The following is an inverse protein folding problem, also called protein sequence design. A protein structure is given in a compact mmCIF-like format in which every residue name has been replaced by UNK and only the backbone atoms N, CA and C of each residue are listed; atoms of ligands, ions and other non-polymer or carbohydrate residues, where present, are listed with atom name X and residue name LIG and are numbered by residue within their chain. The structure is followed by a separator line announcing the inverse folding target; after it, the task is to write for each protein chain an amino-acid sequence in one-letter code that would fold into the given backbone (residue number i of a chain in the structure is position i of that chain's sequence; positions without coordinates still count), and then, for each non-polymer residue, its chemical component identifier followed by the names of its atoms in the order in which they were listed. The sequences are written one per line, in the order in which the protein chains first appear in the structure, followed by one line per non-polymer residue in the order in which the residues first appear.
data_IF_756765757582
#
_entry.id   IF_756765757582
#
_cell.length_a   1.000
_cell.length_b   1.000
_cell.length_c   1.000
_cell.angle_alpha   90.00
_cell.angle_beta   90.00
_cell.angle_gamma   90.00
#
_symmetry.space_group_name_H-M   'P 1'
#
loop_
_entity.id
_entity.type
_entity.pdbx_description
1 polymer ?
#
# COMPACT_ATOMS: atom_id res chain seq x y z
N UNK A 1 -7.62 -10.03 -12.87
CA UNK A 1 -8.14 -10.32 -11.24
C UNK A 1 -6.68 -10.59 -10.35
N UNK A 2 -6.89 -9.95 -9.72
CA UNK A 2 -5.52 -9.47 -8.38
C UNK A 2 -6.08 -10.25 -6.99
N UNK A 3 -4.69 -11.56 -6.88
CA UNK A 3 -5.61 -12.27 -5.88
C UNK A 3 -5.22 -11.22 -4.29
N UNK A 4 -5.86 -11.49 -3.21
CA UNK A 4 -5.42 -10.99 -1.91
C UNK A 4 -4.47 -12.19 -1.13
N UNK A 5 -3.45 -12.10 -0.43
CA UNK A 5 -2.66 -12.85 0.31
C UNK A 5 -3.51 -13.07 0.88
N UNK A 6 -2.82 -14.20 1.36
CA UNK A 6 -3.83 -14.89 2.81
C UNK A 6 -3.34 -13.98 4.03
N UNK A 7 -4.27 -13.75 4.87
CA UNK A 7 -3.65 -13.39 6.06
C UNK A 7 -4.19 -11.58 6.09
N UNK A 8 -4.26 -11.07 4.87
CA UNK A 8 -3.77 -10.15 4.45
C UNK A 8 -5.58 -8.94 5.18
N UNK A 9 -6.57 -9.75 4.81
CA UNK A 9 -8.10 -9.12 5.38
C UNK A 9 -7.97 -9.24 6.68
N UNK A 10 -6.90 -10.02 7.27
CA UNK A 10 -6.96 -9.93 9.33
C UNK A 10 -5.92 -9.12 9.35
N UNK A 11 -5.28 -9.08 8.83
CA UNK A 11 -3.97 -7.75 9.20
C UNK A 11 -4.89 -6.35 9.11
N UNK A 12 -5.79 -6.32 8.08
CA UNK A 12 -6.77 -4.63 8.00
C UNK A 12 -7.38 -4.58 8.96
N UNK A 13 -8.38 -5.72 9.57
CA UNK A 13 -9.14 -6.25 10.42
C UNK A 13 -8.20 -5.39 11.58
N UNK A 14 -7.11 -6.34 12.16
CA UNK A 14 -6.62 -5.68 13.45
C UNK A 14 -5.84 -4.28 13.44
N UNK A 15 -5.40 -3.91 12.00
CA UNK A 15 -5.04 -2.17 12.01
C UNK A 15 -6.21 -1.54 12.09
N UNK A 16 -7.54 -1.60 11.95
CA UNK A 16 -8.59 -0.68 12.03
C UNK A 16 -8.67 -1.15 14.15
N UNK A 17 -8.65 -2.29 14.22
CA UNK A 17 -8.77 -2.59 15.34
C UNK A 17 -7.83 -1.80 16.82
N UNK A 18 -6.89 -1.43 16.07
CA UNK A 18 -5.44 -0.19 16.79
C UNK A 18 -6.07 0.45 16.48
N UNK A 19 -6.95 1.23 15.83
CA UNK A 19 -7.35 2.54 15.10
C UNK A 19 -7.28 2.84 14.10
N UNK A 20 -5.78 2.49 13.27
CA UNK A 20 -5.65 2.56 11.94
C UNK A 20 -6.07 3.12 11.14
N UNK A 21 -5.71 3.64 10.26
CA UNK A 21 -6.51 3.67 8.65
C UNK A 21 -5.62 2.84 7.81
N UNK A 22 -6.28 2.76 7.24
CA UNK A 22 -5.78 1.50 5.70
C UNK A 22 -6.37 1.80 4.51
N UNK A 23 -5.33 1.93 3.13
CA UNK A 23 -5.95 2.99 2.07
C UNK A 23 -5.37 2.32 1.43
N UNK A 24 -5.55 1.98 -0.25
CA UNK A 24 -4.36 1.50 -1.34
C UNK A 24 -4.56 3.03 -2.49
N UNK A 25 -2.97 2.72 -2.74
CA UNK A 25 -2.67 3.57 -4.07
C UNK A 25 -1.93 2.88 -5.08
N UNK A 26 -2.99 3.53 -6.15
CA UNK A 26 -2.18 2.58 -7.29
C UNK A 26 -1.96 2.84 -8.53
N UNK A 27 -1.50 2.78 -9.03
CA UNK A 27 -1.22 3.22 -11.02
C UNK A 27 -2.22 2.79 -11.56
N UNK A 28 -2.99 1.97 -11.67
CA UNK A 28 -4.14 0.98 -12.13
C UNK A 28 -4.86 2.11 -12.16
N UNK A 29 -5.96 2.21 -13.79
CA UNK A 29 -7.31 3.50 -13.84
C UNK A 29 -8.30 3.20 -12.69
N UNK A 30 -8.87 4.38 -12.33
CA UNK A 30 -9.54 4.11 -11.16
C UNK A 30 -10.65 3.24 -11.47
N UNK A 31 -11.69 2.73 -12.23
CA UNK A 31 -12.54 1.71 -12.32
C UNK A 31 -12.06 0.21 -12.46
N UNK A 32 -10.61 0.22 -13.15
CA UNK A 32 -9.94 -1.48 -13.19
C UNK A 32 -9.11 -1.28 -11.42
N UNK A 33 -9.45 -0.04 -10.41
CA UNK A 33 -8.97 -0.64 -8.93
C UNK A 33 -10.15 -1.13 -8.16
N UNK A 34 -11.48 -0.17 -8.68
CA UNK A 34 -12.41 -0.66 -8.45
C UNK A 34 -13.07 -2.06 -8.05
N UNK A 35 -12.73 -2.26 -9.94
CA UNK A 35 -13.17 -4.05 -9.30
C UNK A 35 -12.42 -4.72 -9.35
N UNK A 36 -10.93 -4.36 -8.97
CA UNK A 36 -10.03 -5.18 -8.31
C UNK A 36 -10.65 -5.66 -7.06
N UNK A 37 -11.05 -3.88 -6.19
CA UNK A 37 -11.19 -4.40 -4.69
C UNK A 37 -12.39 -5.01 -4.75
N UNK A 38 -13.33 -4.69 -5.18
CA UNK A 38 -14.93 -5.12 -5.29
C UNK A 38 -14.65 -7.08 -5.34
N UNK A 39 -13.26 -7.31 -5.96
CA UNK A 39 -13.46 -8.50 -6.21
C UNK A 39 -12.91 -9.46 -5.18
N UNK A 40 -12.52 -8.54 -4.08
CA UNK A 40 -11.41 -9.28 -2.89
C UNK A 40 -12.26 -8.60 -1.88
N UNK A 41 -13.47 -7.95 -2.32
CA UNK A 41 -14.23 -7.53 -0.81
C UNK A 41 -13.69 -6.66 0.09
N UNK A 42 -13.15 -5.51 -0.62
CA UNK A 42 -12.32 -4.78 -0.26
C UNK A 42 -12.90 -3.50 0.13
N UNK A 43 -14.02 -2.99 -1.05
CA UNK A 43 -13.97 -1.70 -1.21
C UNK A 43 -14.97 -1.13 -0.13
N UNK A 44 -15.57 -1.79 0.74
CA UNK A 44 -16.49 -1.57 1.74
C UNK A 44 -15.67 -1.23 3.18
N UNK A 45 -14.12 -2.21 3.23
CA UNK A 45 -13.57 -2.41 4.06
C UNK A 45 -12.67 -1.10 4.30
N UNK A 46 -11.60 -0.74 2.99
CA UNK A 46 -10.97 0.34 3.19
C UNK A 46 -11.18 1.69 3.37
N UNK A 47 -10.31 2.29 4.34
CA UNK A 47 -10.52 4.09 4.52
C UNK A 47 -11.05 4.75 3.17
N UNK A 48 -10.25 4.66 2.56
CA UNK A 48 -9.81 5.05 1.09
C UNK A 48 -8.63 4.48 0.12
N UNK A 49 -9.07 4.94 -1.39
CA UNK A 49 -8.48 4.18 -2.21
C UNK A 49 -8.08 4.85 -3.49
N UNK A 50 -7.21 5.48 -4.41
CA UNK A 50 -7.20 6.14 -5.33
C UNK A 50 -6.39 5.18 -6.25
N UNK A 51 -7.06 5.63 -7.66
CA UNK A 51 -5.86 4.99 -8.90
C UNK A 51 -5.97 6.49 -9.61
N UNK A 52 -5.40 5.98 -10.96
CA UNK A 52 -4.97 6.70 -11.87
C UNK A 52 -6.77 7.25 -12.67
N UNK A 53 -6.97 8.48 -11.96
CA UNK A 53 -8.40 9.29 -12.49
C UNK A 53 -7.85 9.57 -13.63
N UNK A 54 -6.90 10.05 -14.24
CA UNK A 54 -6.46 11.03 -15.87
C UNK A 54 -5.38 10.53 -16.47
N UNK A 55 -4.89 10.46 -17.74
CA UNK A 55 -3.87 10.81 -18.30
C UNK A 55 -2.52 11.55 -18.08
N UNK A 56 -3.17 12.43 -17.53
CA UNK A 56 -2.08 13.72 -16.70
C UNK A 56 -1.66 12.80 -15.30
N UNK A 57 -2.48 13.17 -14.73
CA UNK A 57 -2.15 12.62 -13.38
C UNK A 57 -2.16 11.06 -13.17
N UNK A 58 -1.31 10.18 -13.90
CA UNK A 58 -1.13 8.66 -14.09
C UNK A 58 -0.56 8.08 -13.23
N UNK A 59 0.59 8.79 -12.23
CA UNK A 59 1.45 7.92 -11.43
C UNK A 59 1.23 7.86 -10.00
N UNK A 60 1.70 6.98 -9.49
CA UNK A 60 1.29 6.61 -8.17
C UNK A 60 1.56 7.56 -7.24
N UNK A 61 3.00 8.29 -7.21
CA UNK A 61 2.87 9.86 -6.29
C UNK A 61 1.66 10.52 -6.23
N UNK A 62 1.21 10.65 -7.23
CA UNK A 62 -0.29 11.53 -7.35
C UNK A 62 -1.14 11.36 -6.14
N UNK A 63 -1.49 9.65 -7.13
CA UNK A 63 -2.64 8.87 -6.13
C UNK A 63 -2.44 8.75 -4.43
N UNK A 64 -0.94 8.42 -4.02
CA UNK A 64 -0.65 8.56 -2.83
C UNK A 64 -0.99 9.68 -2.09
N UNK A 65 -0.61 10.75 -2.68
CA UNK A 65 -0.80 12.46 -2.40
C UNK A 65 -2.24 12.56 -2.32
N UNK A 66 -3.09 12.14 -2.86
CA UNK A 66 -4.63 12.18 -3.11
C UNK A 66 -5.22 11.54 -1.67
N UNK A 67 -4.67 10.22 -1.47
CA UNK A 67 -4.88 9.40 -0.19
C UNK A 67 -4.56 9.89 1.12
N UNK A 68 -3.21 10.80 1.09
CA UNK A 68 -3.02 11.28 2.41
C UNK A 68 -3.99 12.41 2.55
N UNK A 69 -4.19 13.30 1.65
CA UNK A 69 -5.43 14.17 1.70
C UNK A 69 -6.99 13.70 2.38
N UNK A 70 -6.94 12.68 1.65
CA UNK A 70 -8.35 11.74 2.29
C UNK A 70 -8.23 11.32 3.48
N UNK A 71 -7.18 11.07 3.71
CA UNK A 71 -6.94 10.03 5.26
C UNK A 71 -6.88 11.85 6.38
N UNK A 72 -6.20 12.57 5.78
CA UNK A 72 -6.06 13.65 6.70
C UNK A 72 -4.93 13.45 7.79
N UNK A 73 -3.87 12.39 7.32
CA UNK A 73 -2.79 12.20 8.20
C UNK A 73 -1.62 12.35 7.15
N UNK A 74 -0.21 13.11 8.03
CA UNK A 74 1.15 13.30 7.42
C UNK A 74 1.30 12.04 7.34
N UNK A 75 2.83 12.75 6.77
CA UNK A 75 4.13 11.51 6.05
C UNK A 75 4.54 11.13 7.56
N UNK A 76 4.49 11.51 8.90
CA UNK A 76 5.14 11.41 9.93
C UNK A 76 4.32 10.07 10.66
N UNK A 77 3.12 10.25 10.09
CA UNK A 77 2.08 9.19 10.94
C UNK A 77 1.85 7.69 10.23
N UNK A 78 2.48 7.90 8.95
CA UNK A 78 2.13 6.85 7.93
C UNK A 78 2.98 6.46 7.30
N UNK A 79 3.13 5.22 6.45
CA UNK A 79 3.81 3.88 6.34
C UNK A 79 3.24 3.45 4.77
N UNK A 80 3.89 3.19 4.31
CA UNK A 80 3.58 2.64 2.68
C UNK A 80 4.11 1.26 2.70
N UNK A 81 3.39 -0.01 2.07
CA UNK A 81 3.65 -0.90 1.99
C UNK A 81 3.96 -1.85 0.38
N UNK A 82 4.72 -2.06 0.51
CA UNK A 82 5.03 -2.25 -1.40
C UNK A 82 5.83 -3.76 -1.21
N UNK A 83 5.71 -4.14 -3.06
CA UNK A 83 6.65 -5.31 -2.93
C UNK A 83 7.22 -4.61 -4.35
N UNK A 84 7.59 -3.83 -4.72
CA UNK A 84 8.43 -3.29 -5.95
C UNK A 84 9.13 -2.32 -5.43
N UNK A 85 10.49 -1.77 -6.29
CA UNK A 85 10.93 -0.17 -6.32
C UNK A 85 10.17 0.92 -6.42
N UNK A 86 9.16 0.53 -7.72
CA UNK A 86 8.43 1.60 -7.77
C UNK A 86 7.42 1.94 -6.74
N UNK A 87 7.15 1.11 -5.66
CA UNK A 87 6.47 1.74 -4.47
C UNK A 87 7.36 2.68 -3.84
N UNK A 88 8.49 2.06 -3.67
CA UNK A 88 9.28 3.24 -2.61
C UNK A 88 9.54 4.42 -3.64
N UNK A 89 10.07 4.38 -4.35
CA UNK A 89 10.04 5.87 -5.64
C UNK A 89 9.04 6.79 -5.36
N UNK A 90 7.79 6.00 -5.33
CA UNK A 90 6.66 6.94 -5.36
C UNK A 90 6.20 7.43 -3.58
N UNK A 91 6.35 6.41 -3.14
CA UNK A 91 5.85 6.77 -1.66
C UNK A 91 7.56 8.09 -1.01
N UNK A 92 8.78 8.11 -1.76
CA UNK A 92 9.75 8.52 -1.31
C UNK A 92 9.54 10.39 -1.48
N UNK A 93 9.27 10.79 -2.80
CA UNK A 93 8.62 12.10 -2.82
C UNK A 93 7.52 12.74 -2.06
N UNK A 94 6.60 11.85 -1.43
CA UNK A 94 5.54 12.27 -0.37
C UNK A 94 5.85 12.39 1.08
N UNK A 95 7.18 11.87 1.16
CA UNK A 95 8.24 11.63 2.59
C UNK A 95 7.39 10.94 3.47
N UNK A 96 7.06 9.62 2.76
CA UNK A 96 6.36 8.46 3.26
C UNK A 96 7.51 7.20 3.54
N UNK A 97 7.67 6.37 4.43
CA UNK A 97 8.84 5.03 4.58
C UNK A 97 7.87 4.13 3.92
N UNK A 98 8.48 3.43 3.40
CA UNK A 98 8.06 2.29 2.97
C UNK A 98 9.13 0.81 3.48
N UNK A 99 7.46 -0.22 3.70
CA UNK A 99 8.21 -1.42 4.48
C UNK A 99 8.08 -2.31 2.60
N UNK A 100 8.93 -3.02 2.44
CA UNK A 100 9.21 -3.88 1.44
C UNK A 100 8.74 -5.06 1.80
N UNK A 101 8.03 -5.75 0.58
CA UNK A 101 7.58 -7.27 1.17
C UNK A 101 7.84 -7.87 -0.05
N UNK A 102 8.09 -9.06 0.23
CA UNK A 102 8.24 -10.40 -0.72
C UNK A 102 7.42 -11.75 -0.44
N UNK A 103 6.83 -11.77 -0.15
CA UNK A 103 5.19 -12.50 -0.14
C UNK A 103 4.67 -12.34 -1.07
N UNK A 104 4.67 -11.42 -2.10
CA UNK A 104 4.41 -11.70 -3.32
C UNK A 104 5.18 -12.19 -4.65
N UNK A 105 6.54 -12.60 -4.06
CA UNK A 105 7.74 -12.70 -5.34
C UNK A 105 7.68 -12.39 -6.39
N UNK A 106 7.40 -10.94 -6.46
CA UNK A 106 7.81 -10.02 -7.68
C UNK A 106 8.64 -9.56 -7.76
N UNK A 107 9.89 -9.57 -6.60
CA UNK A 107 11.02 -8.78 -6.75
C UNK A 107 12.16 -9.45 -5.41
N UNK A 108 13.19 -9.08 -5.57
CA UNK A 108 13.82 -9.52 -4.49
C UNK A 108 14.48 -8.69 -3.29
N UNK A 109 15.09 -9.47 -2.65
CA UNK A 109 15.57 -8.19 -0.81
C UNK A 109 16.58 -7.51 -2.04
N UNK A 110 17.44 -7.64 -2.44
CA UNK A 110 18.31 -6.30 -3.15
C UNK A 110 17.58 -5.16 -3.88
N UNK A 111 16.59 -5.82 -4.68
CA UNK A 111 16.30 -4.20 -5.45
C UNK A 111 15.73 -3.64 -3.94
N UNK A 112 14.88 -3.77 -3.30
CA UNK A 112 14.20 -3.23 -2.16
C UNK A 112 15.29 -2.21 -1.30
N UNK A 113 16.25 -3.35 -0.82
CA UNK A 113 17.00 -2.23 -0.15
C UNK A 113 17.92 -1.34 -1.16
N UNK A 114 17.82 -1.41 -1.86
CA UNK A 114 18.43 -0.35 -3.00
C UNK A 114 17.36 0.86 -3.36
N UNK A 115 16.21 0.24 -3.21
CA UNK A 115 15.19 1.60 -3.37
C UNK A 115 15.14 2.22 -2.20
N UNK A 116 15.55 1.98 -1.05
CA UNK A 116 15.27 2.59 0.01
C UNK A 116 14.19 1.52 1.17
N UNK A 117 14.07 1.00 1.19
CA UNK A 117 12.95 0.27 1.85
C UNK A 117 13.87 0.42 3.63
N UNK A 118 12.56 0.79 4.85
CA UNK A 118 12.91 0.97 5.61
C UNK A 118 13.15 -0.39 6.83
N UNK A 119 12.25 -1.25 6.16
CA UNK A 119 12.09 -2.59 6.35
C UNK A 119 11.83 -3.57 5.26
N UNK A 120 12.15 -5.11 5.51
CA UNK A 120 11.78 -5.76 4.75
C UNK A 120 11.22 -7.12 5.37
N UNK A 121 10.11 -7.64 4.88
CA UNK A 121 9.42 -8.50 5.54
C UNK A 121 9.31 -9.76 4.49
N UNK A 122 9.17 -11.15 4.79
CA UNK A 122 8.61 -12.27 3.92
C UNK A 122 7.27 -12.36 4.36
N UNK A 123 6.40 -12.30 5.06
CA UNK A 123 5.38 -13.44 5.20
C UNK A 123 4.77 -11.83 5.47
N UNK A 124 2.98 -12.06 5.25
CA UNK A 124 2.32 -11.37 5.83
C UNK A 124 2.37 -11.21 7.61
N UNK A 125 2.26 -12.19 8.26
CA UNK A 125 2.86 -12.66 9.55
C UNK A 125 4.12 -11.38 9.64
N UNK A 126 5.20 -11.28 9.48
CA UNK A 126 5.97 -10.56 9.80
C UNK A 126 5.92 -8.98 9.54
N UNK A 127 4.77 -8.91 8.17
CA UNK A 127 4.49 -7.85 8.34
C UNK A 127 3.38 -7.35 9.63
N UNK A 128 2.65 -8.07 9.67
CA UNK A 128 1.44 -7.69 11.03
C UNK A 128 2.63 -7.69 12.44
N UNK A 129 3.70 -8.11 12.84
CA UNK A 129 4.75 -7.44 13.57
C UNK A 129 5.26 -6.52 13.48
N UNK A 130 5.82 -6.09 12.25
CA UNK A 130 5.99 -4.52 12.40
C UNK A 130 5.35 -3.54 12.05
N UNK A 131 3.89 -3.83 11.88
CA UNK A 131 3.05 -2.87 12.12
C UNK A 131 2.11 -2.78 13.46
N UNK A 132 2.24 -3.83 13.92
CA UNK A 132 1.54 -4.08 15.45
C UNK A 132 2.15 -3.90 16.90
N UNK A 133 3.55 -4.54 16.59
CA UNK A 133 4.40 -4.67 17.54
C UNK A 133 4.28 -3.26 18.75
#
# INVERSE_FOLDING_TARGET
RWPLFEGMRDLIDDLHAAGKKVAVASSKNQPMLETGLRDNNLIGVLDTYAGRIDEAATDKITAIAHVMRQLGFDASQSVMIGDRRFDMEAAFPNKIPCVGVLYGKTTNKQELIDAGAVAIVDTVEDLHHVLLA
#
